data_IF_829315716856
#
_entry.id   IF_829315716856
#
_cell.length_a   1.000
_cell.length_b   1.000
_cell.length_c   1.000
_cell.angle_alpha   90.00
_cell.angle_beta   90.00
_cell.angle_gamma   90.00
#
_symmetry.space_group_name_H-M   'P 1'
#
loop_
_entity.id
_entity.type
_entity.pdbx_description
1 polymer ?
#
# COMPACT_ATOMS: atom_id res chain seq x y z
N UNK A 1 -1.21 -22.77 -2.44
CA UNK A 1 -0.38 -24.06 -1.82
C UNK A 1 0.97 -23.61 -1.41
N UNK A 2 2.27 -23.26 -2.68
CA UNK A 2 3.28 -21.88 -2.64
C UNK A 2 3.28 -21.40 -0.93
N UNK A 3 1.91 -20.91 -0.89
CA UNK A 3 1.60 -19.41 0.34
C UNK A 3 2.10 -20.66 1.85
N UNK A 4 1.91 -21.88 1.50
CA UNK A 4 2.21 -22.66 2.90
C UNK A 4 3.25 -22.28 3.39
N UNK A 5 4.42 -22.16 2.52
CA UNK A 5 5.82 -22.59 2.75
C UNK A 5 6.37 -20.97 4.10
N UNK A 6 5.76 -20.20 4.24
CA UNK A 6 5.71 -18.59 4.30
C UNK A 6 5.28 -18.76 6.14
N UNK A 7 5.96 -17.79 6.89
CA UNK A 7 5.43 -17.70 8.42
C UNK A 7 4.61 -15.92 8.33
N UNK A 8 3.80 -15.90 6.84
CA UNK A 8 3.03 -14.48 6.52
C UNK A 8 1.39 -14.84 6.61
N UNK A 9 0.97 -14.16 6.75
CA UNK A 9 -0.29 -13.99 6.51
C UNK A 9 -0.09 -13.34 5.02
N UNK A 10 -0.99 -14.36 3.75
CA UNK A 10 -1.41 -14.03 2.12
C UNK A 10 -2.65 -14.04 1.95
N UNK A 11 -2.97 -13.23 1.14
CA UNK A 11 -4.24 -13.18 0.10
C UNK A 11 -3.82 -12.68 -1.37
N UNK A 12 -4.55 -13.15 -2.20
CA UNK A 12 -3.77 -12.73 -3.49
C UNK A 12 -4.58 -12.21 -4.23
N UNK A 13 -4.64 -11.34 -5.38
CA UNK A 13 -5.57 -10.60 -6.25
C UNK A 13 -5.40 -11.35 -7.46
N UNK A 14 -6.18 -11.70 -8.08
CA UNK A 14 -6.83 -11.75 -9.65
C UNK A 14 -6.46 -10.87 -10.49
N UNK A 15 -6.48 -10.83 -12.09
CA UNK A 15 -6.40 -9.69 -12.74
C UNK A 15 -8.02 -9.79 -13.19
N UNK A 16 -7.99 -8.01 -13.05
CA UNK A 16 -9.45 -7.92 -13.23
C UNK A 16 -9.76 -7.04 -14.95
N UNK A 17 -8.81 -7.07 -15.53
CA UNK A 17 -9.11 -6.25 -16.77
C UNK A 17 -9.68 -7.60 -17.68
N UNK A 18 -11.02 -7.29 -17.60
CA UNK A 18 -11.61 -8.02 -18.91
C UNK A 18 -12.69 -7.37 -18.54
N UNK A 19 -13.74 -7.42 -20.07
CA UNK A 19 -15.18 -7.22 -20.11
C UNK A 19 -16.25 -7.76 -20.03
N UNK A 20 -16.12 -8.57 -19.37
CA UNK A 20 -17.37 -10.21 -19.57
C UNK A 20 -16.86 -10.77 -17.94
N UNK A 21 -17.83 -10.62 -17.13
CA UNK A 21 -17.76 -11.19 -15.90
C UNK A 21 -16.97 -12.41 -15.45
N UNK A 22 -17.40 -13.87 -16.02
CA UNK A 22 -17.04 -15.14 -15.80
C UNK A 22 -16.11 -15.11 -15.51
N UNK A 23 -14.72 -14.89 -16.62
CA UNK A 23 -13.13 -14.69 -16.21
C UNK A 23 -13.09 -14.40 -15.04
N UNK A 24 -13.50 -13.36 -14.28
CA UNK A 24 -13.24 -12.56 -13.26
C UNK A 24 -13.76 -13.71 -11.77
N UNK A 25 -15.22 -14.50 -11.92
CA UNK A 25 -15.87 -15.00 -11.00
C UNK A 25 -14.70 -16.51 -11.13
N UNK A 26 -14.49 -17.13 -12.46
CA UNK A 26 -14.15 -17.86 -11.83
C UNK A 26 -12.25 -18.09 -10.90
N UNK A 27 -11.72 -17.13 -10.98
CA UNK A 27 -10.57 -16.41 -10.40
C UNK A 27 -10.75 -16.04 -8.91
N UNK A 28 -11.87 -15.33 -8.32
CA UNK A 28 -12.39 -15.51 -7.21
C UNK A 28 -13.19 -17.02 -6.26
N UNK A 29 -13.54 -17.74 -7.27
CA UNK A 29 -13.80 -19.10 -7.15
C UNK A 29 -12.87 -20.17 -6.62
N UNK A 30 -11.26 -19.35 -7.63
CA UNK A 30 -10.16 -19.77 -7.10
C UNK A 30 -9.43 -19.97 -6.08
N UNK A 31 -9.76 -19.05 -5.57
CA UNK A 31 -8.81 -18.06 -4.10
C UNK A 31 -8.73 -16.34 -4.11
N UNK A 32 -8.90 -16.07 -5.32
CA UNK A 32 -8.36 -14.51 -4.85
C UNK A 32 -9.15 -13.68 -4.29
N UNK A 33 -8.82 -12.97 -3.27
CA UNK A 33 -9.62 -12.19 -2.05
C UNK A 33 -9.90 -10.78 -3.07
N UNK A 34 -9.61 -10.30 -3.93
CA UNK A 34 -9.64 -9.45 -4.84
C UNK A 34 -9.14 -9.49 -6.31
N UNK A 35 -9.27 -8.14 -7.47
CA UNK A 35 -8.95 -8.01 -8.80
C UNK A 35 -8.05 -7.07 -8.38
N UNK A 36 -6.89 -7.08 -9.72
CA UNK A 36 -6.05 -5.76 -10.08
C UNK A 36 -6.46 -5.36 -10.97
N UNK A 37 -6.87 -3.90 -11.17
CA UNK A 37 -7.04 -3.26 -13.16
C UNK A 37 -5.58 -2.57 -12.73
N UNK A 38 -4.86 -2.90 -14.43
CA UNK A 38 -3.68 -2.82 -14.51
C UNK A 38 -3.64 -2.20 -16.16
N UNK A 39 -3.32 -0.60 -15.67
CA UNK A 39 -3.14 0.07 -17.44
C UNK A 39 -2.83 -1.47 -18.46
N UNK A 40 -1.20 -2.17 -18.30
CA UNK A 40 -0.67 -2.78 -19.15
C UNK A 40 -1.40 -4.43 -19.68
N UNK A 41 -2.57 -4.32 -18.93
CA UNK A 41 -3.95 -5.55 -19.29
C UNK A 41 -5.29 -4.57 -19.56
N UNK A 42 -4.75 -3.08 -20.04
CA UNK A 42 -6.00 -1.90 -20.65
C UNK A 42 -7.00 -1.94 -19.54
N UNK A 43 -6.93 -0.55 -18.68
CA UNK A 43 -7.54 0.09 -17.39
C UNK A 43 -8.71 1.02 -18.16
N UNK A 44 -9.44 0.29 -18.94
CA UNK A 44 -10.94 1.06 -19.83
C UNK A 44 -11.79 1.01 -18.91
N UNK A 45 -12.77 1.91 -19.43
CA UNK A 45 -14.12 2.15 -18.62
C UNK A 45 -14.94 0.85 -18.14
N UNK A 46 -14.83 0.31 -19.34
CA UNK A 46 -15.56 -1.05 -19.77
C UNK A 46 -15.09 -2.38 -18.78
N UNK A 47 -13.66 -2.31 -18.58
CA UNK A 47 -12.94 -3.03 -17.72
C UNK A 47 -13.29 -3.09 -16.51
N UNK A 48 -13.22 -1.93 -15.68
CA UNK A 48 -13.77 -1.05 -15.10
C UNK A 48 -14.90 -1.56 -14.10
N UNK A 49 -15.66 -1.29 -14.98
CA UNK A 49 -17.26 -1.06 -14.77
C UNK A 49 -17.51 -2.59 -14.43
N UNK A 50 -16.99 -3.49 -15.37
CA UNK A 50 -17.37 -5.10 -14.87
C UNK A 50 -16.44 -5.69 -13.54
N UNK A 51 -15.20 -5.16 -13.34
CA UNK A 51 -14.48 -5.71 -12.20
C UNK A 51 -15.14 -5.15 -11.02
N UNK A 52 -15.58 -4.00 -10.75
CA UNK A 52 -16.58 -3.72 -9.80
C UNK A 52 -17.58 -3.76 -9.73
N UNK A 53 -18.38 -4.81 -10.54
CA UNK A 53 -19.81 -5.18 -10.68
C UNK A 53 -19.81 -6.70 -10.17
N UNK A 54 -18.64 -6.93 -10.81
CA UNK A 54 -18.19 -8.58 -9.97
C UNK A 54 -18.01 -8.53 -8.60
N UNK A 55 -17.02 -7.60 -8.03
CA UNK A 55 -16.71 -7.38 -6.84
C UNK A 55 -18.11 -6.68 -5.78
N UNK A 56 -19.11 -6.02 -6.37
CA UNK A 56 -20.03 -6.20 -5.58
C UNK A 56 -20.52 -7.39 -5.91
N UNK A 57 -20.76 -8.16 -6.39
CA UNK A 57 -21.84 -9.24 -6.77
C UNK A 57 -20.73 -10.18 -5.23
N UNK A 58 -19.71 -10.36 -5.21
CA UNK A 58 -18.57 -11.49 -4.44
C UNK A 58 -18.25 -11.01 -3.08
N UNK A 59 -18.27 -9.71 -2.87
CA UNK A 59 -17.35 -8.98 -1.75
C UNK A 59 -16.11 -9.26 -1.47
N UNK A 60 -15.70 -8.86 -3.10
CA UNK A 60 -14.17 -8.61 -2.91
C UNK A 60 -13.74 -7.43 -3.63
N UNK A 61 -12.51 -6.84 -2.96
CA UNK A 61 -11.93 -5.61 -3.16
C UNK A 61 -11.46 -5.34 -4.76
N UNK A 62 -11.41 -4.25 -5.25
CA UNK A 62 -10.93 -4.52 -6.86
C UNK A 62 -9.83 -2.57 -6.31
N UNK A 63 -8.92 -3.31 -6.56
CA UNK A 63 -7.35 -2.09 -6.85
C UNK A 63 -7.07 -1.76 -8.40
N UNK A 64 -6.70 -0.76 -8.52
CA UNK A 64 -6.67 0.12 -9.67
C UNK A 64 -5.20 0.60 -9.52
N UNK A 65 -4.84 0.61 -10.82
CA UNK A 65 -3.44 1.21 -11.56
C UNK A 65 -4.49 1.38 -12.49
N UNK A 66 -4.37 3.09 -13.01
CA UNK A 66 -5.61 3.13 -13.88
C UNK A 66 -4.91 3.86 -15.49
N UNK A 67 -5.54 4.30 -16.08
CA UNK A 67 -5.05 4.42 -17.80
C UNK A 67 -3.70 5.67 -17.75
N UNK A 68 -2.65 5.76 -17.77
CA UNK A 68 -1.76 6.84 -17.66
C UNK A 68 -1.64 7.60 -19.13
N UNK A 69 -2.10 6.50 -20.04
CA UNK A 69 -1.64 7.35 -21.33
C UNK A 69 -3.00 8.23 -22.08
N UNK A 70 -4.42 8.06 -20.89
CA UNK A 70 -5.54 8.76 -20.82
C UNK A 70 -6.03 8.03 -22.04
N UNK A 71 -5.89 6.97 -23.05
CA UNK A 71 -6.20 6.52 -23.77
C UNK A 71 -7.39 6.13 -24.39
N UNK A 72 -8.66 5.57 -23.17
CA UNK A 72 -9.96 5.36 -23.16
C UNK A 72 -10.25 6.89 -22.62
N UNK A 73 -9.83 7.31 -21.92
CA UNK A 73 -10.57 9.06 -21.19
C UNK A 73 -9.48 9.47 -20.45
N UNK A 74 -9.62 11.09 -19.69
CA UNK A 74 -8.94 11.19 -18.67
C UNK A 74 -9.59 10.42 -17.62
N UNK A 75 -9.30 11.19 -16.35
CA UNK A 75 -9.47 10.82 -15.11
C UNK A 75 -10.77 10.67 -14.76
N UNK A 76 -11.79 11.99 -15.29
CA UNK A 76 -13.30 11.94 -15.09
C UNK A 76 -13.84 10.60 -15.64
N UNK A 77 -13.45 10.25 -16.68
CA UNK A 77 -13.69 9.14 -17.40
C UNK A 77 -13.81 8.05 -16.68
N UNK A 78 -12.82 7.55 -16.11
CA UNK A 78 -12.03 6.60 -15.05
C UNK A 78 -13.11 7.29 -13.88
N UNK A 79 -13.18 7.97 -13.10
CA UNK A 79 -13.85 8.18 -11.97
C UNK A 79 -15.89 7.98 -12.48
N UNK A 80 -16.26 8.35 -13.46
CA UNK A 80 -17.71 8.16 -13.72
C UNK A 80 -17.79 6.64 -13.47
N UNK A 81 -16.97 5.92 -14.61
CA UNK A 81 -16.81 4.21 -14.50
C UNK A 81 -16.89 3.45 -13.37
N UNK A 82 -15.88 4.15 -12.23
CA UNK A 82 -16.52 3.84 -10.30
C UNK A 82 -18.07 3.32 -10.19
N UNK A 83 -18.66 4.39 -10.79
CA UNK A 83 -20.50 4.56 -10.77
C UNK A 83 -20.53 4.75 -8.84
N UNK A 84 -19.71 5.45 -8.44
CA UNK A 84 -19.28 5.90 -6.89
C UNK A 84 -19.47 3.94 -5.86
N UNK A 85 -19.06 3.29 -6.83
CA UNK A 85 -18.40 1.90 -5.82
C UNK A 85 -17.25 1.65 -5.67
N UNK A 86 -17.04 1.48 -4.56
CA UNK A 86 -16.04 1.01 -3.58
C UNK A 86 -14.61 0.68 -4.22
N UNK A 87 -13.70 1.16 -4.41
CA UNK A 87 -12.14 1.13 -5.06
C UNK A 87 -11.15 1.58 -4.26
N UNK A 88 -10.24 0.70 -4.08
CA UNK A 88 -9.07 1.13 -3.79
C UNK A 88 -7.83 1.40 -4.86
N UNK A 89 -7.75 2.90 -5.05
CA UNK A 89 -6.05 3.35 -5.81
C UNK A 89 -5.19 2.95 -5.46
N UNK A 90 -4.59 1.98 -6.30
CA UNK A 90 -3.17 2.18 -6.10
C UNK A 90 -1.89 3.41 -6.10
N UNK A 91 -0.60 3.39 -5.44
CA UNK A 91 0.45 4.50 -5.89
C UNK A 91 -0.38 5.82 -6.66
N UNK A 92 -1.59 6.31 -5.82
CA UNK A 92 -2.77 7.33 -6.01
C UNK A 92 -1.74 8.98 -6.32
N UNK A 93 -0.95 9.09 -6.44
CA UNK A 93 -0.26 10.10 -6.33
C UNK A 93 0.46 9.95 -8.12
N UNK A 94 0.53 8.75 -8.60
CA UNK A 94 0.92 8.80 -9.71
C UNK A 94 1.91 8.57 -10.79
N UNK A 95 2.98 8.55 -10.12
CA UNK A 95 4.44 8.22 -10.03
C UNK A 95 4.82 6.74 -10.51
N UNK A 96 4.16 5.57 -9.46
CA UNK A 96 4.07 4.32 -9.96
C UNK A 96 2.64 3.94 -11.36
N UNK A 97 1.89 5.27 -11.45
CA UNK A 97 1.41 4.68 -12.42
C UNK A 97 -0.21 5.49 -12.45
N UNK A 98 -0.62 5.98 -13.17
CA UNK A 98 -2.15 6.76 -13.25
C UNK A 98 -2.28 7.78 -13.89
N UNK A 99 -3.31 8.13 -14.83
CA UNK A 99 -3.55 9.13 -15.48
C UNK A 99 -2.82 10.56 -15.21
N UNK A 100 -2.01 11.07 -16.25
CA UNK A 100 -1.15 11.78 -15.83
C UNK A 100 -2.07 13.46 -16.52
N UNK A 101 -1.30 14.18 -15.92
CA UNK A 101 -0.83 14.01 -14.24
C UNK A 101 -2.13 14.12 -13.31
N UNK A 102 -2.72 13.86 -13.56
CA UNK A 102 -4.04 14.22 -12.34
C UNK A 102 -4.76 13.69 -11.56
N UNK A 103 -4.10 11.65 -11.82
CA UNK A 103 -4.99 10.79 -10.68
C UNK A 103 -4.82 11.42 -9.37
N UNK A 104 -3.82 11.47 -8.85
CA UNK A 104 -4.07 12.62 -7.51
C UNK A 104 -5.27 13.39 -6.94
N UNK A 105 -5.80 13.42 -7.61
CA UNK A 105 -7.38 13.92 -7.60
C UNK A 105 -8.45 13.00 -7.04
N UNK A 106 -7.86 11.87 -7.28
CA UNK A 106 -9.07 10.61 -6.83
C UNK A 106 -9.13 10.41 -5.61
N UNK A 107 -7.74 11.11 -4.67
CA UNK A 107 -8.27 11.20 -3.14
C UNK A 107 -9.05 12.33 -2.33
N UNK A 108 -10.13 12.78 -3.24
CA UNK A 108 -10.72 13.72 -2.96
C UNK A 108 -12.07 12.94 -3.09
N UNK A 109 -12.19 11.84 -3.84
CA UNK A 109 -13.38 10.56 -4.11
C UNK A 109 -14.07 9.99 -2.73
N UNK A 110 -15.44 10.30 -2.59
CA UNK A 110 -15.73 9.12 -0.92
C UNK A 110 -15.88 7.60 -0.73
N UNK A 111 -15.74 7.20 -2.30
CA UNK A 111 -15.57 5.92 -2.81
C UNK A 111 -14.32 5.42 -2.72
N UNK A 112 -12.79 6.22 -2.90
CA UNK A 112 -12.14 5.90 -3.08
C UNK A 112 -11.32 5.58 -2.08
N UNK A 113 -10.71 4.36 -1.70
CA UNK A 113 -9.68 4.08 -1.20
C UNK A 113 -8.08 4.51 -1.06
N UNK A 114 -7.49 5.54 -1.49
CA UNK A 114 -6.47 5.90 -1.89
C UNK A 114 -5.33 5.50 -0.83
N UNK A 115 -4.16 4.76 -1.13
CA UNK A 115 -2.74 4.55 -0.82
C UNK A 115 -1.46 5.22 -1.77
N UNK A 116 -0.57 5.18 -1.08
CA UNK A 116 1.00 5.09 -1.98
C UNK A 116 2.04 3.75 -1.61
N UNK A 117 2.72 4.19 -3.19
CA UNK A 117 3.79 2.75 -2.88
C UNK A 117 4.87 3.92 -2.06
N UNK A 118 5.90 3.33 -1.84
CA UNK A 118 6.63 3.68 -0.90
C UNK A 118 8.14 4.27 -1.57
N UNK A 119 8.53 4.28 -2.93
CA UNK A 119 9.59 4.84 -3.10
C UNK A 119 10.10 6.36 -3.40
N UNK A 120 8.74 6.99 -3.90
CA UNK A 120 8.21 8.66 -3.52
C UNK A 120 8.72 9.22 -2.15
N UNK A 121 8.92 8.49 -1.24
CA UNK A 121 7.90 8.72 0.00
C UNK A 121 9.29 9.08 1.02
N UNK A 122 9.67 9.82 1.79
CA UNK A 122 8.65 11.20 1.34
C UNK A 122 9.56 12.05 0.37
N UNK A 123 9.31 13.02 -0.18
CA UNK A 123 10.03 13.36 -1.30
C UNK A 123 11.64 14.14 -0.81
N UNK A 124 12.37 13.61 -1.44
CA UNK A 124 13.68 14.40 -0.97
C UNK A 124 14.08 14.80 -2.53
N UNK A 125 15.72 15.03 -2.51
CA UNK A 125 16.36 15.85 -2.87
C UNK A 125 17.28 14.85 -4.51
N UNK A 126 16.91 13.59 -3.98
CA UNK A 126 17.10 12.38 -5.13
C UNK A 126 15.80 11.96 -5.37
N UNK A 127 14.88 12.18 -5.10
CA UNK A 127 13.48 11.39 -5.83
C UNK A 127 13.35 11.83 -7.29
N UNK A 128 13.72 13.02 -7.58
CA UNK A 128 12.95 12.76 -8.96
C UNK A 128 13.93 11.96 -9.76
N UNK A 129 14.87 12.02 -9.86
CA UNK A 129 16.06 11.39 -10.65
C UNK A 129 16.05 10.30 -10.74
N UNK A 130 16.23 9.39 -9.03
CA UNK A 130 15.71 7.94 -9.25
C UNK A 130 14.68 7.48 -9.76
N UNK A 131 13.40 8.19 -9.71
CA UNK A 131 12.47 7.68 -10.19
C UNK A 131 12.28 7.96 -11.77
N UNK A 132 13.19 9.31 -12.51
CA UNK A 132 13.13 8.53 -13.38
C UNK A 132 13.84 8.04 -14.42
N UNK A 133 15.53 7.64 -14.05
CA UNK A 133 15.64 6.19 -14.27
C UNK A 133 14.93 5.42 -14.40
N UNK A 134 14.36 4.83 -12.83
CA UNK A 134 13.86 3.75 -12.67
C UNK A 134 12.37 3.19 -13.52
N UNK A 135 11.74 4.52 -13.79
CA UNK A 135 10.78 4.47 -15.18
C UNK A 135 11.14 4.20 -16.06
N UNK A 136 12.14 4.88 -16.78
CA UNK A 136 12.62 4.29 -18.06
C UNK A 136 13.07 3.03 -18.36
N UNK A 137 13.86 2.43 -17.14
CA UNK A 137 14.07 1.09 -17.03
C UNK A 137 12.84 0.05 -16.70
N UNK A 138 11.99 0.24 -15.82
CA UNK A 138 10.57 -0.79 -15.98
C UNK A 138 10.06 -0.20 -17.17
N UNK A 139 9.79 0.58 -17.87
CA UNK A 139 9.08 0.53 -19.06
C UNK A 139 10.07 0.19 -20.65
N UNK A 140 11.20 -0.18 -20.03
CA UNK A 140 11.99 -0.60 -21.61
C UNK A 140 12.09 0.77 -22.36
N UNK A 141 12.06 2.24 -22.09
CA UNK A 141 11.94 3.59 -22.73
C UNK A 141 13.37 3.89 -22.98
N UNK A 142 13.55 4.72 -24.02
CA UNK A 142 14.90 5.35 -24.44
C UNK A 142 15.16 6.55 -24.40
N UNK A 143 16.02 6.92 -23.57
CA UNK A 143 16.35 8.19 -23.73
C UNK A 143 16.72 9.19 -24.95
N UNK A 144 17.31 8.60 -25.56
CA UNK A 144 17.12 8.75 -27.62
C UNK A 144 15.82 9.03 -28.06
N UNK A 145 14.72 8.93 -27.65
CA UNK A 145 13.26 9.13 -28.28
C UNK A 145 12.89 10.14 -27.17
N UNK A 146 12.32 10.86 -28.13
CA UNK A 146 11.78 12.57 -27.57
C UNK A 146 10.55 12.08 -26.72
N UNK A 147 9.53 11.41 -27.42
CA UNK A 147 8.28 10.87 -26.72
C UNK A 147 8.66 10.09 -25.58
N UNK A 148 9.56 9.15 -25.44
CA UNK A 148 9.91 8.33 -24.45
C UNK A 148 10.21 9.43 -22.92
N UNK A 149 10.61 10.64 -23.05
CA UNK A 149 11.58 11.31 -21.98
C UNK A 149 10.11 11.92 -22.31
N UNK A 150 9.27 12.56 -23.30
CA UNK A 150 7.88 13.25 -22.49
C UNK A 150 7.10 12.63 -21.99
N UNK A 151 7.19 11.12 -22.24
CA UNK A 151 6.17 10.12 -21.60
C UNK A 151 6.81 10.03 -19.81
N UNK A 152 8.05 9.92 -19.50
CA UNK A 152 8.48 9.96 -18.35
C UNK A 152 8.46 11.34 -17.68
N UNK A 153 8.89 12.39 -18.26
CA UNK A 153 8.26 13.73 -17.46
C UNK A 153 7.18 13.89 -17.18
N UNK A 154 6.31 13.41 -17.99
CA UNK A 154 4.70 13.44 -17.71
C UNK A 154 4.37 12.82 -16.29
N UNK A 155 5.08 11.10 -16.18
CA UNK A 155 4.45 10.94 -14.85
C UNK A 155 4.88 11.32 -13.92
N UNK A 156 6.57 11.60 -13.76
CA UNK A 156 7.78 11.79 -12.68
C UNK A 156 7.59 13.59 -12.29
N UNK A 157 5.99 13.59 -11.28
CA UNK A 157 6.44 15.05 -11.11
C UNK A 157 6.91 15.82 -10.29
N UNK A 158 7.39 16.89 -9.78
CA UNK A 158 7.88 17.33 -8.24
C UNK A 158 6.77 17.91 -7.86
N UNK A 159 5.75 18.81 -8.36
CA UNK A 159 4.94 19.15 -7.52
C UNK A 159 3.64 17.93 -7.39
N UNK A 160 2.91 16.84 -7.77
CA UNK A 160 2.43 15.74 -7.09
C UNK A 160 3.07 15.15 -6.05
N UNK A 161 4.31 14.61 -6.33
CA UNK A 161 5.05 14.40 -5.11
C UNK A 161 5.30 15.00 -4.03
N UNK A 162 5.79 15.92 -3.77
CA UNK A 162 5.72 17.06 -2.63
C UNK A 162 4.31 17.45 -2.02
N UNK A 163 3.23 17.16 -2.86
CA UNK A 163 1.74 17.45 -2.60
C UNK A 163 1.20 16.19 -1.41
N UNK A 164 2.06 14.89 -2.07
CA UNK A 164 1.53 13.69 -1.45
C UNK A 164 1.74 13.41 0.20
N UNK A 165 2.96 13.82 0.01
CA UNK A 165 3.26 13.81 1.55
C UNK A 165 2.56 15.06 2.63
N UNK A 166 1.67 16.25 2.07
CA UNK A 166 1.00 16.96 2.46
C UNK A 166 -0.35 16.06 2.76
N UNK A 167 -0.82 15.61 1.83
CA UNK A 167 -1.98 14.79 1.89
C UNK A 167 -1.68 13.40 2.50
N UNK A 168 -0.49 12.92 2.85
CA UNK A 168 -0.76 12.42 4.03
C UNK A 168 -0.60 12.63 5.17
N UNK A 169 -0.06 13.68 5.90
CA UNK A 169 0.17 14.30 6.69
C UNK A 169 -1.66 14.60 7.36
N UNK A 170 -2.51 15.40 6.23
CA UNK A 170 -3.72 15.60 6.43
C UNK A 170 -4.78 14.49 6.86
N UNK A 171 -4.47 12.97 6.28
CA UNK A 171 -4.86 11.89 6.02
C UNK A 171 -5.99 11.83 4.88
N UNK A 172 -5.88 12.62 3.59
CA UNK A 172 -6.20 12.43 2.68
C UNK A 172 -6.05 11.07 1.63
N UNK A 173 -4.57 10.61 2.20
CA UNK A 173 -4.33 9.45 1.62
C UNK A 173 -3.83 8.46 2.87
N UNK A 174 -4.88 7.02 2.81
CA UNK A 174 -5.25 6.00 3.77
C UNK A 174 -4.16 5.14 4.16
N UNK A 175 -3.52 4.51 3.13
CA UNK A 175 -2.48 3.70 2.93
C UNK A 175 -1.19 3.62 2.57
N UNK A 176 -0.43 3.29 2.86
CA UNK A 176 0.88 2.84 2.32
C UNK A 176 1.29 1.81 2.11
N UNK A 177 1.86 1.33 1.19
CA UNK A 177 2.51 0.28 0.42
C UNK A 177 3.63 0.12 -0.05
N UNK A 178 4.24 -0.79 -0.41
CA UNK A 178 5.63 -1.42 -1.06
C UNK A 178 5.81 -0.81 -2.38
N UNK A 179 4.63 -1.92 -3.53
CA UNK A 179 5.03 -1.93 -4.85
C UNK A 179 6.23 -2.93 -5.07
N UNK A 180 6.39 -4.12 -4.17
CA UNK A 180 7.70 -5.03 -4.20
C UNK A 180 8.16 -5.40 -5.60
N UNK A 181 9.58 -4.64 -6.00
CA UNK A 181 10.17 -4.96 -7.36
C UNK A 181 9.60 -4.40 -8.14
N UNK A 182 9.16 -3.46 -8.31
CA UNK A 182 7.57 -3.04 -9.42
C UNK A 182 7.42 -1.73 -9.10
N UNK A 183 8.36 -1.07 -9.17
CA UNK A 183 8.56 0.59 -8.62
C UNK A 183 8.31 0.81 -6.92
N UNK A 184 9.27 -0.46 -6.04
CA UNK A 184 9.04 -0.23 -4.60
C UNK A 184 9.82 -1.14 -4.31
N UNK A 185 9.50 -0.73 -2.85
CA UNK A 185 10.52 -1.62 -1.83
C UNK A 185 10.27 -2.37 -0.76
N UNK A 186 10.08 -3.39 -0.47
CA UNK A 186 8.97 -4.51 0.14
C UNK A 186 9.66 -4.43 1.99
N UNK A 187 10.92 -4.08 2.31
CA UNK A 187 11.26 -3.68 3.08
C UNK A 187 11.29 -2.11 4.02
N UNK A 188 10.64 -1.41 3.06
CA UNK A 188 10.52 0.27 3.45
C UNK A 188 9.10 0.65 3.69
N UNK A 189 7.82 -0.19 4.04
CA UNK A 189 7.04 0.25 4.11
C UNK A 189 6.76 1.25 5.36
N UNK A 190 7.40 0.43 6.61
CA UNK A 190 7.07 1.02 7.76
C UNK A 190 8.10 2.23 7.84
N UNK A 191 9.57 2.20 7.58
CA UNK A 191 10.31 3.58 7.67
C UNK A 191 10.06 4.26 7.11
N UNK A 192 9.63 4.24 5.58
CA UNK A 192 9.21 5.08 4.56
C UNK A 192 7.63 6.14 5.68
N UNK A 193 6.72 5.28 5.68
CA UNK A 193 5.90 5.80 6.57
C UNK A 193 6.38 6.70 7.67
N UNK A 194 7.24 6.61 8.27
CA UNK A 194 7.25 7.11 9.68
C UNK A 194 9.04 8.64 9.36
N UNK A 195 9.63 8.13 8.30
CA UNK A 195 10.12 9.45 7.60
C UNK A 195 9.55 10.31 6.53
N UNK A 196 8.17 9.99 6.39
CA UNK A 196 7.31 11.07 6.16
C UNK A 196 6.53 11.46 7.02
N UNK A 197 6.08 11.38 8.10
CA UNK A 197 5.24 11.47 9.40
C UNK A 197 6.28 12.33 9.91
N UNK A 198 7.71 12.22 10.05
CA UNK A 198 9.17 13.05 10.41
C UNK A 198 9.40 14.29 9.41
N UNK A 199 9.36 14.32 8.63
CA UNK A 199 9.47 15.35 7.12
C UNK A 199 7.76 16.44 7.30
N UNK A 200 6.88 15.95 7.74
CA UNK A 200 5.99 16.32 8.06
C UNK A 200 5.73 17.62 9.10
N UNK A 201 6.09 16.69 10.09
CA UNK A 201 6.65 17.57 11.53
C UNK A 201 7.66 18.82 11.59
N UNK A 202 8.41 18.57 10.82
CA UNK A 202 9.48 19.12 10.62
C UNK A 202 9.50 20.65 10.05
N UNK A 203 7.95 20.37 8.86
CA UNK A 203 8.07 21.44 7.96
C UNK A 203 6.52 22.28 8.17
N UNK A 204 5.97 21.29 8.86
CA UNK A 204 4.74 21.72 9.49
C UNK A 204 4.28 21.57 10.82
N UNK A 205 4.87 21.73 11.54
CA UNK A 205 4.53 21.70 13.07
C UNK A 205 3.42 20.45 13.57
N UNK A 206 3.42 20.69 14.66
CA UNK A 206 2.40 19.75 15.75
C UNK A 206 1.16 19.59 14.62
N UNK A 207 0.37 18.39 14.64
CA UNK A 207 -1.02 18.06 13.74
C UNK A 207 -1.92 18.16 14.85
N UNK A 208 -3.11 19.36 14.77
CA UNK A 208 -4.31 19.17 15.81
C UNK A 208 -4.92 18.01 15.92
N UNK A 209 -5.19 17.46 17.15
CA UNK A 209 -4.87 18.01 18.28
C UNK A 209 -3.73 17.86 19.08
N UNK A 210 -2.42 17.64 18.38
CA UNK A 210 -1.25 17.41 19.19
C UNK A 210 -0.69 18.61 19.78
N UNK A 211 0.20 19.18 20.52
CA UNK A 211 0.79 19.94 20.90
C UNK A 211 2.66 19.90 21.12
N UNK A 212 3.25 20.67 21.40
CA UNK A 212 5.07 20.40 21.56
C UNK A 212 5.37 19.22 22.51
N UNK A 213 4.41 18.98 22.98
CA UNK A 213 4.89 17.72 23.83
C UNK A 213 4.56 16.15 23.35
N UNK A 214 3.75 15.98 22.42
CA UNK A 214 4.13 15.04 21.93
C UNK A 214 3.10 14.86 20.57
N UNK A 215 3.41 13.95 19.81
CA UNK A 215 3.09 13.86 18.40
C UNK A 215 2.04 12.35 18.06
N UNK A 216 0.90 12.16 19.29
CA UNK A 216 0.38 10.79 19.43
C UNK A 216 -0.58 10.90 18.34
N UNK A 217 -1.42 12.21 17.80
CA UNK A 217 -2.29 11.90 16.85
C UNK A 217 -2.05 11.72 15.27
N UNK A 218 -0.87 12.26 14.96
CA UNK A 218 0.10 12.17 14.09
C UNK A 218 0.61 10.64 14.02
N UNK A 219 1.02 10.47 15.22
CA UNK A 219 1.73 8.73 15.08
C UNK A 219 0.33 7.77 14.99
N UNK A 220 -0.98 7.90 16.07
CA UNK A 220 -1.87 7.42 14.82
C UNK A 220 -2.38 7.35 13.68
N UNK A 221 -2.43 8.51 13.34
CA UNK A 221 -2.94 8.62 11.83
C UNK A 221 -1.62 8.00 10.90
N UNK A 222 -0.74 7.94 11.58
CA UNK A 222 0.86 7.44 10.53
C UNK A 222 0.09 5.39 10.55
N UNK A 223 0.88 5.17 11.87
CA UNK A 223 0.61 4.11 12.20
C UNK A 223 -0.54 3.11 11.43
N UNK A 224 -1.97 3.93 11.20
CA UNK A 224 -3.06 3.42 10.83
C UNK A 224 -2.78 3.02 9.31
N UNK A 225 -1.89 3.38 8.31
CA UNK A 225 -1.63 3.66 7.10
C UNK A 225 -0.82 2.35 6.55
N UNK A 226 -0.47 1.60 7.42
CA UNK A 226 0.09 0.25 7.14
C UNK A 226 -0.21 -0.66 8.04
N UNK A 227 -1.31 -0.79 8.60
CA UNK A 227 -1.88 -1.29 9.78
C UNK A 227 -3.33 -1.75 9.81
N UNK A 228 -4.15 -0.76 10.43
CA UNK A 228 -5.65 -1.29 10.11
C UNK A 228 -6.61 -0.97 8.77
N UNK A 229 -5.69 0.31 7.96
CA UNK A 229 -6.79 0.88 6.55
C UNK A 229 -5.94 -0.29 5.98
N UNK A 230 -5.30 -1.16 5.81
CA UNK A 230 -5.04 -1.96 5.00
C UNK A 230 -5.91 -2.96 4.77
N UNK A 231 -5.77 -3.67 6.58
CA UNK A 231 -7.12 -4.40 6.57
C UNK A 231 -8.56 -4.49 6.44
N UNK A 232 -8.97 -2.91 6.80
CA UNK A 232 -10.13 -2.62 6.58
C UNK A 232 -10.28 -2.66 4.82
N UNK A 233 -9.52 -1.62 4.18
CA UNK A 233 -9.62 -2.11 2.94
C UNK A 233 -9.69 -3.35 2.24
N UNK A 234 -9.05 -4.31 2.77
CA UNK A 234 -9.24 -5.70 2.05
C UNK A 234 -9.84 -6.94 2.67
N UNK A 235 -10.67 -6.73 3.77
CA UNK A 235 -11.77 -7.19 4.22
C UNK A 235 -11.00 -8.03 5.33
N UNK A 236 -9.84 -8.07 5.92
CA UNK A 236 -9.35 -8.72 6.77
C UNK A 236 -9.26 -8.01 8.58
N UNK A 237 -9.72 -7.39 8.31
CA UNK A 237 -9.64 -6.35 10.05
C UNK A 237 -10.30 -7.17 10.61
N UNK A 238 -10.81 -8.39 10.59
CA UNK A 238 -11.27 -8.99 11.71
C UNK A 238 -10.18 -9.73 12.38
N UNK A 239 -9.76 -10.37 11.70
CA UNK A 239 -8.21 -10.78 11.92
C UNK A 239 -6.95 -10.62 12.33
N UNK A 240 -6.78 -8.65 11.14
CA UNK A 240 -5.43 -8.77 11.58
C UNK A 240 -5.85 -6.76 11.72
N UNK A 241 -4.59 -6.00 11.85
CA UNK A 241 -4.51 -4.56 11.43
C UNK A 241 -4.28 -4.05 12.30
N UNK A 242 -4.44 -4.63 13.96
CA UNK A 242 -4.33 -4.00 15.61
C UNK A 242 -4.06 -4.97 16.44
N UNK A 243 -3.60 -4.17 17.59
CA UNK A 243 -3.43 -5.27 18.79
C UNK A 243 -4.70 -4.80 19.58
N UNK A 244 -6.14 -5.48 19.22
CA UNK A 244 -7.53 -5.84 19.78
C UNK A 244 -7.69 -7.48 20.58
N UNK A 245 -8.41 -7.53 21.38
CA UNK A 245 -9.32 -8.54 21.65
C UNK A 245 -9.94 -9.05 20.68
N UNK A 246 -9.16 -10.39 20.72
CA UNK A 246 -9.55 -11.32 19.39
C UNK A 246 -9.40 -11.47 18.10
N UNK A 247 -8.44 -10.52 17.48
CA UNK A 247 -7.42 -10.86 16.49
C UNK A 247 -5.97 -11.55 16.76
N UNK A 248 -5.76 -11.84 15.71
CA UNK A 248 -4.53 -12.50 15.74
C UNK A 248 -3.23 -12.09 16.45
N UNK A 249 -2.40 -13.07 16.83
CA UNK A 249 -1.27 -11.77 17.77
C UNK A 249 -0.15 -12.08 16.86
N UNK A 250 -0.65 -11.11 16.15
CA UNK A 250 1.39 -10.64 15.25
C UNK A 250 1.51 -9.49 15.61
N UNK A 251 2.48 -9.30 16.18
CA UNK A 251 3.04 -8.56 17.03
C UNK A 251 4.47 -8.52 16.82
N UNK A 252 4.99 -7.06 16.46
CA UNK A 252 6.04 -7.17 16.43
C UNK A 252 6.70 -5.86 17.82
N UNK A 253 7.95 -6.73 18.14
CA UNK A 253 9.08 -5.85 19.19
C UNK A 253 9.91 -4.90 18.67
N UNK A 254 9.60 -3.79 19.47
CA UNK A 254 11.02 -2.73 19.18
C UNK A 254 11.50 -2.37 20.34
N UNK A 255 12.85 -1.78 20.38
CA UNK A 255 13.71 -0.97 21.18
C UNK A 255 13.12 0.33 20.53
N UNK A 256 13.06 1.52 21.67
CA UNK A 256 12.80 3.00 20.76
C UNK A 256 13.54 3.45 20.06
N UNK A 257 15.07 3.12 20.42
CA UNK A 257 16.07 3.54 19.63
C UNK A 257 15.94 2.69 18.21
N UNK A 258 15.51 1.93 17.45
CA UNK A 258 15.30 1.26 16.43
C UNK A 258 13.99 1.13 15.87
N UNK A 259 13.07 2.09 16.39
CA UNK A 259 11.63 1.79 16.08
C UNK A 259 11.28 2.05 14.37
N UNK A 260 10.36 2.05 13.78
CA UNK A 260 10.28 1.87 12.26
C UNK A 260 11.48 1.10 11.13
N UNK A 261 12.52 1.08 11.49
CA UNK A 261 14.25 0.26 11.53
C UNK A 261 14.11 -1.15 11.16
N UNK A 262 14.55 -1.38 12.49
CA UNK A 262 14.80 -2.88 12.47
C UNK A 262 14.47 -3.40 14.22
N UNK A 263 13.24 -4.51 13.94
CA UNK A 263 12.67 -4.26 14.99
C UNK A 263 13.38 -5.74 15.86
N UNK A 264 13.08 -5.64 17.11
CA UNK A 264 13.96 -6.52 17.63
C UNK A 264 13.39 -8.40 17.71
N UNK A 265 11.55 -8.40 17.65
CA UNK A 265 11.02 -9.83 17.51
C UNK A 265 9.63 -9.49 16.56
N UNK A 266 9.82 -10.53 15.90
CA UNK A 266 8.18 -10.48 15.27
C UNK A 266 7.47 -11.64 15.40
N UNK A 267 6.37 -11.54 16.11
CA UNK A 267 5.44 -13.03 16.74
C UNK A 267 4.80 -12.52 15.27
N UNK A 268 4.08 -14.23 15.30
CA UNK A 268 2.79 -14.44 14.29
C UNK A 268 1.89 -15.49 14.58
N UNK A 269 1.10 -15.21 15.29
CA UNK A 269 0.05 -15.93 15.95
C UNK A 269 0.50 -16.37 17.07
N UNK A 270 1.17 -15.53 18.01
CA UNK A 270 1.59 -15.62 19.25
C UNK A 270 2.90 -16.55 19.66
N UNK A 271 3.25 -17.08 18.62
CA UNK A 271 4.61 -17.40 18.23
C UNK A 271 6.36 -16.67 17.55
N UNK A 272 7.15 -16.84 17.74
CA UNK A 272 8.21 -15.83 17.60
C UNK A 272 8.68 -16.44 15.98
N UNK A 273 8.34 -15.75 14.93
CA UNK A 273 8.90 -16.09 13.66
C UNK A 273 10.06 -15.43 13.16
N UNK A 274 10.47 -14.41 13.59
CA UNK A 274 12.02 -13.67 13.40
C UNK A 274 12.60 -13.13 14.70
N UNK A 275 13.57 -12.86 14.73
CA UNK A 275 14.22 -12.12 15.73
C UNK A 275 15.85 -11.79 15.68
N UNK A 276 16.49 -10.71 16.07
CA UNK A 276 17.88 -10.86 16.22
C UNK A 276 18.55 -11.85 16.63
N UNK A 277 19.35 -11.86 16.50
CA UNK A 277 20.01 -13.47 17.32
C UNK A 277 21.38 -13.75 16.86
N UNK A 278 22.13 -13.23 17.60
CA UNK A 278 23.68 -13.87 17.55
C UNK A 278 24.26 -15.21 17.66
N UNK A 279 25.57 -15.48 17.57
CA UNK A 279 25.84 -16.53 16.98
C UNK A 279 25.42 -17.63 17.87
N UNK A 280 24.86 -19.02 17.02
CA UNK A 280 23.92 -19.78 17.80
C UNK A 280 25.10 -20.22 18.76
N UNK A 281 26.37 -20.97 18.69
CA UNK A 281 27.63 -21.43 19.28
C UNK A 281 27.85 -20.86 20.26
N UNK A 282 27.13 -19.69 20.72
CA UNK A 282 27.71 -18.56 21.49
C UNK A 282 26.70 -19.13 23.14
N UNK A 283 27.86 -18.72 24.39
CA UNK A 283 27.01 -19.13 25.31
C UNK A 283 25.84 -18.68 25.96
N UNK A 284 25.42 -17.49 25.30
CA UNK A 284 23.96 -16.33 25.10
C UNK A 284 23.91 -16.01 23.92
N UNK A 285 22.46 -15.53 23.73
CA UNK A 285 22.11 -15.10 22.59
C UNK A 285 22.40 -13.58 21.76
N UNK A 286 22.95 -12.87 22.36
CA UNK A 286 23.70 -11.57 22.09
C UNK A 286 25.00 -11.49 21.40
N UNK A 287 26.15 -12.27 21.64
CA UNK A 287 27.52 -12.49 21.05
C UNK A 287 27.07 -11.88 19.42
N UNK A 288 28.37 -11.06 19.10
CA UNK A 288 28.16 -11.20 17.32
C UNK A 288 28.40 -12.53 16.50
N UNK A 289 27.75 -12.40 15.14
CA UNK A 289 27.02 -11.44 14.74
C UNK A 289 25.82 -11.28 14.66
N UNK A 290 24.77 -10.86 15.33
CA UNK A 290 23.21 -10.45 15.39
C UNK A 290 22.70 -9.97 14.28
N UNK A 291 22.28 -10.93 13.53
CA UNK A 291 21.17 -10.54 12.09
C UNK A 291 20.00 -10.75 12.34
N UNK A 292 19.17 -11.01 11.66
CA UNK A 292 18.00 -11.53 11.57
C UNK A 292 17.95 -13.26 11.62
N UNK A 293 17.29 -13.86 11.94
CA UNK A 293 17.13 -15.23 11.90
C UNK A 293 15.73 -16.15 12.07
N UNK A 294 15.17 -16.78 10.86
CA UNK A 294 14.03 -17.51 10.87
C UNK A 294 14.56 -18.36 12.95
N UNK A 295 12.79 -17.98 13.22
CA UNK A 295 12.91 -18.82 14.64
C UNK A 295 11.90 -20.13 14.33
N UNK A 296 11.33 -20.96 15.34
CA UNK A 296 10.41 -21.76 15.06
C UNK A 296 9.22 -21.76 14.85
N UNK A 297 8.66 -20.31 14.87
CA UNK A 297 7.15 -19.95 14.01
C UNK A 297 7.45 -19.42 12.76
N UNK A 298 8.64 -20.08 12.40
CA UNK A 298 8.83 -19.98 10.53
C UNK A 298 9.00 -21.32 10.03
N UNK A 299 9.04 -22.79 11.09
CA UNK A 299 8.93 -24.18 10.39
C UNK A 299 7.90 -24.80 10.76
N UNK A 300 7.66 -25.84 9.88
CA UNK A 300 6.59 -27.28 10.41
C UNK A 300 5.54 -26.79 10.41
N UNK A 301 5.05 -27.24 11.50
CA UNK A 301 3.69 -27.27 11.84
C UNK A 301 3.25 -26.20 12.70
N UNK A 302 4.05 -24.84 12.83
CA UNK A 302 4.16 -23.38 13.69
C UNK A 302 3.87 -22.39 12.43
N UNK A 303 3.68 -22.80 11.16
CA UNK A 303 3.51 -22.14 9.98
C UNK A 303 1.24 -21.89 10.20
N UNK A 304 0.70 -23.00 10.49
CA UNK A 304 -0.59 -22.81 10.96
C UNK A 304 -1.17 -21.64 11.52
N UNK A 305 -0.01 -21.11 12.39
CA UNK A 305 -0.35 -19.81 13.06
C UNK A 305 -0.43 -18.68 12.24
N UNK A 306 -0.26 -18.92 10.97
CA UNK A 306 -0.47 -18.11 9.57
C UNK A 306 -1.91 -18.20 9.22
N UNK A 307 -2.26 -17.43 8.39
CA UNK A 307 -3.42 -17.17 7.61
C UNK A 307 -3.15 -17.38 5.96
N UNK A 308 -4.18 -17.94 5.83
CA UNK A 308 -4.40 -18.22 4.57
C UNK A 308 -5.48 -17.45 3.99
N UNK A 309 -5.64 -16.07 3.57
CA UNK A 309 -7.18 -15.07 3.29
C UNK A 309 -7.56 -15.59 1.68
N UNK A 310 -8.84 -16.04 1.82
CA UNK A 310 -9.65 -16.76 0.25
C UNK A 310 -10.86 -16.07 0.36
N UNK A 311 -11.46 -15.96 -0.58
CA UNK A 311 -12.76 -15.16 -1.02
C UNK A 311 -14.12 -16.64 -0.54
N UNK A 312 -15.31 -15.47 -0.10
CA UNK A 312 -15.80 -16.76 0.69
C UNK A 312 -16.38 -17.60 -0.61
N UNK A 313 -16.75 -17.01 -1.96
CA UNK A 313 -16.34 -18.54 -2.78
C UNK A 313 -15.81 -19.30 -2.88
N UNK A 314 -14.52 -19.40 -2.93
CA UNK A 314 -13.22 -20.19 -2.63
C UNK A 314 -13.47 -21.06 -1.32
N UNK A 315 -13.96 -20.73 -0.25
CA UNK A 315 -14.04 -21.04 1.04
C UNK A 315 -15.37 -22.38 0.61
N UNK A 316 -16.50 -21.45 0.31
CA UNK A 316 -17.82 -22.27 0.14
C UNK A 316 -17.41 -23.87 -1.47
N UNK A 317 -16.50 -23.32 -2.23
CA UNK A 317 -16.33 -24.63 -3.53
C UNK A 317 -15.46 -25.39 -2.52
N UNK A 318 -14.83 -25.34 -1.16
CA UNK A 318 -14.48 -25.94 -0.48
C UNK A 318 -12.42 -26.27 -1.10
N UNK A 319 -12.14 -25.00 -1.92
CA UNK A 319 -10.82 -25.12 -2.58
C UNK A 319 -9.67 -25.01 -1.63
N UNK A 320 -9.78 -25.07 -0.35
CA UNK A 320 -8.85 -25.19 0.48
C UNK A 320 -8.43 -26.52 0.80
N UNK A 321 -9.57 -27.92 0.82
CA UNK A 321 -9.27 -29.30 1.47
C UNK A 321 -8.99 -29.53 -0.30
N UNK A 322 -9.24 -28.98 -1.41
CA UNK A 322 -9.01 -29.34 -2.59
C UNK A 322 -7.65 -29.59 -2.88
N UNK A 323 -6.80 -28.44 -2.52
CA UNK A 323 -5.82 -28.17 -3.05
C UNK A 323 -4.93 -28.28 -1.81
N UNK A 324 -5.51 -29.31 -0.28
CA UNK A 324 -4.63 -29.83 0.22
C UNK A 324 -4.22 -28.55 0.75
N UNK A 325 -4.49 -27.64 1.34
CA UNK A 325 -3.71 -26.06 2.52
C UNK A 325 -3.69 -26.85 4.06
N UNK A 326 -2.44 -26.45 4.27
CA UNK A 326 -2.12 -26.95 5.36
C UNK A 326 -2.09 -25.60 6.60
N UNK A 327 -1.90 -24.54 6.04
CA UNK A 327 -2.18 -22.95 7.11
C UNK A 327 -3.89 -22.81 7.25
N UNK A 328 -3.78 -22.34 8.19
CA UNK A 328 -5.30 -21.92 9.08
C UNK A 328 -5.66 -20.80 7.92
N UNK A 329 -7.24 -21.27 7.61
CA UNK A 329 -7.71 -20.34 6.07
C UNK A 329 -8.66 -19.46 6.91
N UNK A 330 -8.69 -17.89 6.92
CA UNK A 330 -9.16 -16.85 6.79
C UNK A 330 -10.63 -16.55 5.92
N UNK A 331 -11.48 -15.90 5.71
CA UNK A 331 -12.37 -15.83 4.47
C UNK A 331 -12.60 -14.33 4.97
N UNK A 332 -12.11 -13.31 3.60
CA UNK A 332 -11.71 -12.03 3.09
C UNK A 332 -13.32 -11.28 3.20
N UNK A 333 -13.67 -10.32 3.75
CA UNK A 333 -14.83 -10.41 4.07
C UNK A 333 -15.56 -8.90 4.12
N UNK A 334 -16.60 -8.16 3.55
CA UNK A 334 -16.69 -6.38 3.65
C UNK A 334 -16.15 -5.52 3.21
N UNK A 335 -15.89 -5.75 1.52
CA UNK A 335 -15.01 -4.85 0.89
C UNK A 335 -15.78 -4.27 0.31
N UNK A 336 -17.19 -4.49 -0.01
CA UNK A 336 -18.10 -3.51 -0.59
C UNK A 336 -18.91 -2.52 0.63
N UNK A 337 -19.25 -0.97 -0.01
CA UNK A 337 -19.90 -0.37 0.54
C UNK A 337 -18.46 0.94 1.48
N UNK A 338 -17.89 0.16 1.60
CA UNK A 338 -16.70 1.48 2.35
C UNK A 338 -16.55 2.18 1.76
N UNK A 339 -16.36 3.14 2.27
CA UNK A 339 -16.06 4.97 2.14
C UNK A 339 -14.66 5.09 2.39
N UNK A 340 -14.56 6.43 2.08
CA UNK A 340 -13.19 7.35 2.70
C UNK A 340 -13.26 7.47 4.15
N UNK A 341 -14.51 7.52 4.40
CA UNK A 341 -15.18 7.88 6.16
C UNK A 341 -14.26 6.97 7.03
N UNK A 342 -14.69 5.24 6.67
CA UNK A 342 -14.07 4.10 7.59
C UNK A 342 -12.84 4.34 7.84
N UNK A 343 -11.75 5.08 7.10
CA UNK A 343 -10.45 5.20 7.35
C UNK A 343 -9.77 5.50 8.72
N UNK A 344 -9.39 4.45 9.00
CA UNK A 344 -8.88 5.40 10.56
C UNK A 344 -7.97 6.24 10.84
N UNK A 345 -8.79 7.61 11.24
CA UNK A 345 -7.55 8.88 11.39
C UNK A 345 -7.81 9.35 10.08
N UNK A 346 -8.02 8.54 9.00
CA UNK A 346 -7.27 9.10 7.12
C UNK A 346 -8.58 8.88 6.24
N UNK A 347 -9.71 9.74 7.11
CA UNK A 347 -11.14 9.76 5.90
C UNK A 347 -10.99 11.21 5.49
N UNK A 348 -9.88 11.57 5.23
CA UNK A 348 -9.94 13.26 4.82
C UNK A 348 -10.67 13.21 2.70
N UNK A 349 -11.58 13.75 2.12
CA UNK A 349 -12.27 13.89 1.28
C UNK A 349 -11.87 15.44 0.49
N UNK A 350 -10.75 16.25 0.68
CA UNK A 350 -10.72 17.50 0.27
C UNK A 350 -11.36 17.31 -1.33
N UNK A 351 -11.53 18.63 -1.48
CA UNK A 351 -11.83 19.43 -3.32
C UNK A 351 -10.43 19.13 -3.64
N UNK A 352 -10.25 18.41 -5.15
CA UNK A 352 -8.94 18.12 -5.56
C UNK A 352 -9.09 19.23 -6.82
N UNK A 353 -8.09 20.00 -7.28
CA UNK A 353 -7.47 20.36 -8.46
C UNK A 353 -6.32 20.35 -8.88
N UNK A 354 -5.78 19.92 -10.04
CA UNK A 354 -4.98 19.83 -10.63
C UNK A 354 -4.44 20.44 -11.52
N UNK A 355 -3.44 21.47 -11.75
CA UNK A 355 -3.16 22.51 -13.26
C UNK A 355 -2.51 21.56 -14.22
N UNK A 356 -3.26 21.45 -15.41
CA UNK A 356 -2.93 20.18 -16.60
C UNK A 356 -1.30 20.81 -17.00
N UNK A 357 -1.21 22.34 -17.19
CA UNK A 357 0.38 22.87 -17.54
C UNK A 357 1.61 22.70 -16.78
N UNK A 358 1.20 22.79 -15.52
CA UNK A 358 2.07 23.42 -14.14
C UNK A 358 2.17 22.40 -13.13
N UNK A 359 0.78 21.56 -13.28
CA UNK A 359 0.98 20.62 -12.35
C UNK A 359 0.62 20.59 -11.01
N UNK A 360 0.57 22.36 -10.42
CA UNK A 360 -0.10 22.64 -9.23
C UNK A 360 -1.01 21.65 -8.51
N UNK A 361 -1.07 21.55 -7.69
CA UNK A 361 -1.58 20.28 -6.92
C UNK A 361 -2.35 21.33 -5.80
N UNK A 362 -3.59 21.37 -5.71
CA UNK A 362 -4.70 22.69 -4.65
C UNK A 362 -5.16 21.11 -4.02
N UNK A 363 -5.74 21.62 -2.51
CA UNK A 363 -6.86 20.79 -1.69
C UNK A 363 -7.45 21.75 -1.07
N UNK A 364 -8.85 22.26 -1.61
CA UNK A 364 -9.91 23.16 -0.98
C UNK A 364 -9.13 24.82 -1.01
N UNK A 365 -8.82 24.93 -2.60
CA UNK A 365 -8.14 25.98 -3.10
C UNK A 365 -6.96 26.31 -2.43
N UNK A 366 -6.00 25.27 -1.71
CA UNK A 366 -4.76 25.41 -1.18
C UNK A 366 -3.56 24.98 -1.52
N UNK A 367 -2.69 25.47 -2.33
CA UNK A 367 -1.44 25.04 -2.63
C UNK A 367 -0.72 24.29 -2.27
N UNK A 368 -0.91 23.05 -2.51
CA UNK A 368 0.02 21.86 -1.70
C UNK A 368 1.54 21.85 -1.85
N UNK A 369 2.63 22.45 -1.61
CA UNK A 369 3.72 22.82 -1.84
C UNK A 369 4.73 22.00 -0.62
N UNK A 370 5.71 21.39 -0.75
CA UNK A 370 6.45 21.02 0.25
C UNK A 370 7.92 21.06 0.11
N UNK A 371 8.85 21.51 0.63
CA UNK A 371 10.01 20.93 0.37
C UNK A 371 10.72 20.33 0.24
N UNK A 372 12.02 19.72 -0.35
CA UNK A 372 13.05 18.29 -0.56
C UNK A 372 13.80 18.25 0.70
N UNK A 373 13.72 16.80 1.25
CA UNK A 373 14.75 16.81 2.55
C UNK A 373 16.10 16.43 2.03
N UNK A 374 17.00 16.78 2.05
CA UNK A 374 18.37 16.59 2.08
C UNK A 374 18.90 15.26 3.05
N UNK A 375 18.00 15.20 4.38
CA UNK A 375 19.09 14.19 4.70
C UNK A 375 17.49 13.68 5.33
N UNK A 376 17.30 12.50 6.11
CA UNK A 376 16.04 11.66 6.47
C UNK A 376 16.68 10.82 7.61
N UNK A 377 16.03 10.79 8.71
CA UNK A 377 16.67 9.79 10.15
C UNK A 377 16.23 8.47 9.37
N UNK A 378 15.95 6.99 10.29
CA UNK A 378 15.81 6.07 10.04
C UNK A 378 16.66 5.49 8.55
N UNK A 379 17.98 5.96 8.43
CA UNK A 379 18.64 6.09 7.31
C UNK A 379 20.26 5.25 7.35
N UNK A 380 20.85 6.45 7.32
CA UNK A 380 22.51 5.98 7.05
C UNK A 380 22.83 5.45 8.57
N UNK A 381 22.12 5.54 9.59
CA UNK A 381 22.78 5.65 11.04
C UNK A 381 22.30 3.77 11.32
N UNK A 382 21.71 3.34 10.64
CA UNK A 382 20.91 2.19 10.76
C UNK A 382 21.51 1.27 10.13
N UNK A 383 21.77 1.50 8.50
CA UNK A 383 22.39 0.67 7.35
C UNK A 383 23.62 0.57 7.31
N UNK A 384 24.19 -1.12 6.81
CA UNK A 384 25.71 -1.18 6.54
C UNK A 384 25.71 -0.30 5.23
N UNK A 385 24.61 -0.42 4.56
CA UNK A 385 24.47 -0.14 3.28
C UNK A 385 23.29 0.43 2.82
#
# INVERSE_FOLDING_TARGET
>A
QAADAFPMNLGFFGKGNVSQPRPLEEQIEAGAIGLKLHEDWGSTPAAIDNCLAVAERMDVQAALHSDTLNEAGFLESTLAAFKGRTIHTFHTEGAGGGHAPDIIAAVGQPNVLPSSTNPTRPYTVNTLDEHLDMLMVCHHLDPAIAEDIAFAESRIRRETIAAEDILHDIGAISMMSSDSQAMGRVGETILRTWQTAHKMKAQRGPLAPDTERNDNFRIKRYIAKYTINPAIAHGIAHEVGSLEVGKLADIVLWRPAFFGVKPSMILKGGMIAASLMGDANASIPTPQPVHYRPMFGSFGGALRKSLTFVSQAAFDAGVPGRLGLSKTIAVARGMRGLRKADMVHNGATPFMEVDPETYEVRADGQLLVCEAATVLPLAQRYFLF
#
